data_IF_028722435255
#
_entry.id   IF_028722435255
#
_cell.length_a   1.000
_cell.length_b   1.000
_cell.length_c   1.000
_cell.angle_alpha   90.00
_cell.angle_beta   90.00
_cell.angle_gamma   90.00
#
_symmetry.space_group_name_H-M   'P 1'
#
loop_
_entity.id
_entity.type
_entity.pdbx_description
1 polymer ?
#
# COMPACT_ATOMS: atom_id res chain seq x y z
N UNK A 1 28.07 -10.80 -6.16
CA UNK A 1 28.26 -12.03 -7.52
C UNK A 1 27.40 -12.56 -8.86
N UNK A 2 26.08 -11.76 -8.53
CA UNK A 2 25.40 -11.70 -10.30
C UNK A 2 25.51 -10.58 -11.19
N UNK A 3 26.31 -9.69 -10.74
CA UNK A 3 26.61 -8.72 -11.90
C UNK A 3 25.06 -7.52 -11.95
N UNK A 4 23.95 -8.04 -11.14
CA UNK A 4 22.67 -7.42 -11.64
C UNK A 4 22.69 -5.50 -10.53
N UNK A 5 23.58 -5.66 -9.67
CA UNK A 5 23.31 -4.58 -9.27
C UNK A 5 24.91 -4.10 -8.60
N UNK A 6 25.54 -3.06 -8.10
CA UNK A 6 27.01 -2.60 -7.45
C UNK A 6 26.41 -1.62 -5.83
N UNK A 7 26.88 -2.09 -4.95
CA UNK A 7 26.46 -1.75 -3.82
C UNK A 7 27.44 -2.32 -2.36
N UNK A 8 27.70 -1.38 -1.37
CA UNK A 8 28.61 -2.62 -1.00
C UNK A 8 30.20 -2.74 -1.09
N UNK A 9 30.96 -3.46 0.00
CA UNK A 9 31.96 -4.33 -0.71
C UNK A 9 32.05 -5.13 -0.79
N UNK A 10 32.05 -5.58 -2.40
CA UNK A 10 32.54 -6.93 -3.17
C UNK A 10 33.32 -8.13 -2.53
N UNK A 11 34.45 -7.52 -1.83
CA UNK A 11 35.80 -8.32 -1.38
C UNK A 11 35.17 -9.10 0.09
N UNK A 12 33.79 -8.51 0.33
CA UNK A 12 32.82 -8.97 1.73
C UNK A 12 31.94 -10.36 1.12
N UNK A 13 31.66 -10.38 0.03
CA UNK A 13 30.86 -11.32 -0.45
C UNK A 13 31.69 -12.73 -0.36
N UNK A 14 30.93 -13.65 0.16
CA UNK A 14 31.49 -14.90 0.61
C UNK A 14 31.79 -15.60 -1.57
N UNK A 15 32.49 -16.74 -2.16
CA UNK A 15 32.38 -17.25 -2.99
C UNK A 15 31.46 -17.73 -3.40
N UNK A 16 30.85 -17.54 -4.48
CA UNK A 16 29.21 -17.99 -4.58
C UNK A 16 29.62 -18.96 -5.96
N UNK A 17 29.31 -20.38 -6.49
CA UNK A 17 29.27 -21.21 -7.57
C UNK A 17 28.21 -20.87 -8.27
N UNK A 18 28.66 -20.86 -9.58
CA UNK A 18 27.12 -20.52 -10.57
C UNK A 18 26.06 -21.55 -10.66
N UNK A 19 26.40 -22.91 -10.01
CA UNK A 19 25.01 -23.51 -9.52
C UNK A 19 24.14 -22.96 -8.77
N UNK A 20 24.90 -22.69 -7.51
CA UNK A 20 24.03 -22.15 -6.21
C UNK A 20 24.01 -20.21 -6.55
N UNK A 21 24.37 -19.68 -7.34
CA UNK A 21 23.36 -18.28 -8.12
C UNK A 21 22.54 -18.44 -8.62
N UNK A 22 22.84 -19.67 -9.94
CA UNK A 22 21.45 -20.32 -10.99
C UNK A 22 20.04 -20.26 -9.62
N UNK A 23 20.17 -21.64 -8.85
CA UNK A 23 19.65 -21.78 -7.53
C UNK A 23 18.76 -20.49 -7.18
N UNK A 24 19.43 -20.01 -6.17
CA UNK A 24 19.44 -18.45 -5.74
C UNK A 24 18.43 -18.10 -6.94
N UNK A 25 18.61 -17.58 -8.00
CA UNK A 25 17.61 -16.87 -8.85
C UNK A 25 16.54 -17.44 -9.76
N UNK A 26 17.05 -18.69 -9.69
CA UNK A 26 15.74 -19.32 -10.16
C UNK A 26 14.44 -19.48 -8.79
N UNK A 27 15.26 -19.78 -7.17
CA UNK A 27 14.24 -19.25 -6.12
C UNK A 27 13.69 -17.87 -6.57
N UNK A 28 14.18 -16.79 -6.27
CA UNK A 28 13.62 -15.68 -6.39
C UNK A 28 12.38 -15.41 -7.59
N UNK A 29 12.83 -15.99 -8.91
CA UNK A 29 11.74 -16.48 -9.70
C UNK A 29 10.58 -16.52 -9.47
N UNK A 30 10.56 -17.81 -8.92
CA UNK A 30 9.83 -19.08 -8.09
C UNK A 30 8.42 -17.86 -7.21
N UNK A 31 9.35 -17.41 -6.25
CA UNK A 31 9.13 -16.70 -5.26
C UNK A 31 7.94 -15.68 -5.62
N UNK A 32 8.29 -15.03 -6.87
CA UNK A 32 7.88 -13.77 -7.56
C UNK A 32 6.69 -13.97 -8.13
N UNK A 33 6.64 -15.41 -9.21
CA UNK A 33 5.54 -15.50 -9.87
C UNK A 33 4.46 -16.19 -8.89
N UNK A 34 4.94 -17.26 -7.99
CA UNK A 34 3.86 -17.30 -7.13
C UNK A 34 2.85 -16.35 -6.41
N UNK A 35 3.62 -15.13 -6.26
CA UNK A 35 2.75 -13.75 -5.38
C UNK A 35 2.04 -13.43 -6.05
N UNK A 36 2.45 -13.21 -7.68
CA UNK A 36 2.00 -12.71 -8.66
C UNK A 36 0.78 -13.59 -9.13
N UNK A 37 0.35 -14.51 -9.06
CA UNK A 37 -0.48 -15.91 -9.18
C UNK A 37 -1.37 -15.37 -8.22
N UNK A 38 -1.23 -15.04 -7.25
CA UNK A 38 -2.02 -15.42 -5.54
C UNK A 38 -2.37 -13.57 -5.26
N UNK A 39 -1.77 -13.04 -6.21
CA UNK A 39 -2.54 -10.78 -6.07
C UNK A 39 -3.52 -11.12 -7.06
N UNK A 40 -3.37 -11.27 -8.55
CA UNK A 40 -4.22 -11.39 -9.45
C UNK A 40 -5.50 -11.31 -8.94
N UNK A 41 -6.11 -10.35 -9.34
CA UNK A 41 -7.73 -9.91 -8.81
C UNK A 41 -8.36 -10.31 -10.20
N UNK A 42 -7.76 -10.77 -11.42
CA UNK A 42 -8.31 -11.53 -12.67
C UNK A 42 -7.65 -12.21 -13.34
N UNK A 43 -8.70 -12.98 -14.30
CA UNK A 43 -7.60 -13.86 -15.40
C UNK A 43 -6.81 -13.14 -16.17
N UNK A 44 -5.79 -13.73 -16.41
CA UNK A 44 -4.89 -13.57 -17.55
C UNK A 44 -3.48 -12.87 -16.58
N UNK A 45 -2.64 -11.99 -17.53
CA UNK A 45 -1.11 -11.24 -17.14
C UNK A 45 -1.49 -10.05 -16.18
N UNK A 46 -0.80 -10.09 -15.12
CA UNK A 46 -0.81 -8.32 -14.62
C UNK A 46 0.32 -7.23 -15.32
N UNK A 47 0.38 -6.39 -15.35
CA UNK A 47 1.46 -5.60 -15.20
C UNK A 47 2.45 -5.11 -14.13
N UNK A 48 3.06 -5.39 -14.20
CA UNK A 48 4.12 -5.47 -12.71
C UNK A 48 4.96 -4.23 -12.62
N UNK A 49 4.80 -3.61 -11.91
CA UNK A 49 5.71 -1.98 -11.59
C UNK A 49 6.55 -2.71 -10.80
N UNK A 50 8.06 -2.72 -11.19
CA UNK A 50 9.32 -2.60 -10.30
C UNK A 50 10.04 -1.59 -9.61
N UNK A 51 9.73 -1.39 -8.13
CA UNK A 51 10.07 -0.33 -7.58
C UNK A 51 10.90 -0.35 -6.50
N UNK A 52 11.62 0.52 -5.29
CA UNK A 52 12.12 0.38 -4.36
C UNK A 52 14.06 -0.10 -4.90
N UNK A 53 14.40 -0.19 -4.22
CA UNK A 53 15.87 -0.98 -4.05
C UNK A 53 16.32 -2.53 -4.23
N UNK A 54 15.02 -3.09 -4.07
CA UNK A 54 15.17 -4.23 -4.25
C UNK A 54 14.77 -4.80 -6.32
N UNK A 55 14.28 -3.63 -6.68
CA UNK A 55 14.20 -3.75 -8.13
C UNK A 55 14.61 -4.46 -9.28
N UNK A 56 16.39 -4.55 -8.82
CA UNK A 56 17.08 -5.06 -9.64
C UNK A 56 17.23 -7.02 -9.50
N UNK A 57 16.22 -7.36 -8.29
CA UNK A 57 16.03 -8.76 -8.25
C UNK A 57 14.98 -9.01 -9.28
N UNK A 58 14.34 -8.41 -9.82
CA UNK A 58 13.15 -8.90 -10.45
C UNK A 58 13.37 -8.95 -12.19
N UNK A 59 13.43 -9.96 -12.59
CA UNK A 59 14.01 -10.31 -14.44
C UNK A 59 13.04 -9.25 -14.76
N UNK A 60 13.53 -9.62 -16.13
CA UNK A 60 13.18 -8.90 -17.56
C UNK A 60 11.15 -9.66 -17.95
N UNK A 61 11.23 -10.54 -17.56
CA UNK A 61 10.28 -11.41 -17.71
C UNK A 61 9.60 -12.21 -16.59
N UNK A 62 8.44 -12.65 -16.19
CA UNK A 62 7.73 -13.54 -15.16
C UNK A 62 6.57 -13.97 -16.09
N UNK A 63 6.66 -15.60 -15.35
CA UNK A 63 4.95 -15.88 -15.69
C UNK A 63 3.69 -14.94 -14.98
N UNK A 64 2.98 -14.83 -15.88
CA UNK A 64 2.00 -14.27 -15.34
C UNK A 64 1.68 -12.86 -15.05
N UNK A 65 3.24 -12.16 -15.62
CA UNK A 65 3.23 -10.63 -16.10
C UNK A 65 3.57 -10.19 -17.12
N UNK A 66 2.30 -9.37 -17.83
CA UNK A 66 2.52 -9.23 -18.96
C UNK A 66 3.25 -8.00 -19.11
N UNK A 67 3.49 -7.14 -18.73
CA UNK A 67 4.88 -6.52 -18.82
C UNK A 67 5.31 -6.53 -17.39
N UNK A 68 7.09 -5.64 -17.49
CA UNK A 68 7.63 -5.47 -16.39
C UNK A 68 7.45 -4.06 -16.62
N UNK A 69 7.49 -2.92 -15.67
CA UNK A 69 7.54 -1.28 -16.18
C UNK A 69 8.48 -1.22 -14.85
N UNK A 70 9.65 -0.45 -15.14
CA UNK A 70 10.46 0.25 -13.86
C UNK A 70 10.74 1.36 -14.37
N UNK A 71 10.22 2.53 -13.70
CA UNK A 71 9.92 4.04 -13.76
C UNK A 71 11.01 4.53 -13.70
N UNK A 72 11.17 5.80 -14.23
CA UNK A 72 12.68 6.79 -14.11
C UNK A 72 12.65 6.66 -12.59
N UNK A 73 11.73 7.09 -12.20
CA UNK A 73 11.51 7.44 -10.07
C UNK A 73 11.77 6.17 -9.34
N UNK A 74 11.99 5.17 -10.16
CA UNK A 74 11.74 3.37 -9.35
C UNK A 74 12.42 4.06 -7.73
N UNK A 75 13.42 4.45 -7.98
CA UNK A 75 14.28 4.50 -6.48
C UNK A 75 13.35 4.88 -5.12
N UNK A 76 12.75 5.96 -5.64
CA UNK A 76 12.13 7.05 -4.25
C UNK A 76 10.52 6.99 -4.70
N UNK A 77 10.00 5.39 -5.41
CA UNK A 77 8.37 5.47 -4.68
C UNK A 77 7.74 5.19 -3.89
N UNK A 78 8.28 4.84 -2.56
CA UNK A 78 7.93 4.65 -1.41
C UNK A 78 7.67 6.16 -1.13
N UNK A 79 8.98 6.82 -1.13
CA UNK A 79 8.70 8.49 -0.51
C UNK A 79 7.61 9.48 -1.17
N UNK A 80 7.68 9.08 -2.53
CA UNK A 80 6.56 9.57 -3.32
C UNK A 80 5.53 9.10 -2.93
N UNK A 81 4.42 7.74 -2.61
CA UNK A 81 3.77 7.71 -1.95
C UNK A 81 3.33 7.23 -0.66
N UNK A 82 4.35 7.84 0.15
CA UNK A 82 4.23 8.62 1.83
C UNK A 82 4.04 10.25 1.08
N UNK A 83 4.56 10.93 0.53
CA UNK A 83 4.25 12.27 -0.04
C UNK A 83 2.81 12.55 -0.42
N UNK A 84 1.97 11.62 -1.33
CA UNK A 84 0.84 11.75 -1.89
C UNK A 84 -0.37 10.93 -0.56
N UNK A 85 0.15 10.69 0.09
CA UNK A 85 -0.85 9.95 1.10
C UNK A 85 -1.74 10.41 1.82
N UNK A 86 -2.67 10.06 1.62
CA UNK A 86 -4.01 10.52 2.25
C UNK A 86 -3.62 9.99 3.30
N UNK A 87 -4.67 10.92 4.73
CA UNK A 87 -5.32 10.93 5.71
C UNK A 87 -6.01 9.79 5.66
N UNK A 88 -5.99 8.14 6.54
CA UNK A 88 -7.04 7.33 6.49
C UNK A 88 -7.24 6.95 8.10
N UNK A 89 -8.47 6.44 8.32
CA UNK A 89 -9.28 5.70 9.17
C UNK A 89 -9.80 4.95 9.20
N UNK A 90 -9.79 3.25 9.95
CA UNK A 90 -10.51 2.51 9.60
C UNK A 90 -11.30 2.43 11.25
N UNK A 91 -12.58 1.64 11.02
CA UNK A 91 -13.46 1.38 11.90
C UNK A 91 -14.31 0.17 11.63
N UNK A 92 -13.56 -0.95 12.63
CA UNK A 92 -14.39 -2.48 12.91
C UNK A 92 -15.60 -2.14 14.10
N UNK A 93 -16.13 -3.20 13.56
CA UNK A 93 -17.26 -3.45 14.27
C UNK A 93 -18.03 -4.42 14.37
N UNK A 94 -18.69 -5.20 15.28
CA UNK A 94 -19.31 -6.48 14.93
C UNK A 94 -20.89 -5.67 15.71
N UNK A 95 -21.95 -6.01 14.58
CA UNK A 95 -23.19 -5.32 14.79
C UNK A 95 -24.12 -6.69 14.72
N UNK A 96 -25.27 -6.38 15.68
CA UNK A 96 -26.15 -7.20 15.44
C UNK A 96 -27.11 -6.20 14.92
N UNK A 97 -27.80 -6.92 13.84
CA UNK A 97 -29.02 -6.45 13.16
C UNK A 97 -30.20 -6.33 13.41
N UNK A 98 -30.30 -7.62 14.30
CA UNK A 98 -31.65 -7.45 14.61
C UNK A 98 -31.60 -6.37 15.66
N UNK A 99 -30.83 -5.77 16.66
CA UNK A 99 -30.90 -4.96 17.55
C UNK A 99 -30.69 -3.43 16.91
N UNK A 100 -29.81 -3.31 15.72
CA UNK A 100 -30.17 -2.06 14.99
C UNK A 100 -30.01 -2.24 13.18
N UNK A 101 -31.46 -1.60 13.03
CA UNK A 101 -31.26 -1.80 11.63
C UNK A 101 -29.70 -1.37 10.20
N UNK A 102 -29.88 -2.22 9.39
CA UNK A 102 -28.48 -2.07 8.83
C UNK A 102 -28.45 -0.92 8.66
N UNK A 103 -29.25 -0.18 7.56
CA UNK A 103 -28.74 0.98 7.52
C UNK A 103 -28.58 2.16 8.28
N UNK A 104 -29.15 2.38 9.40
CA UNK A 104 -28.40 2.84 10.37
C UNK A 104 -27.46 2.67 11.23
N UNK A 105 -27.01 1.06 11.34
CA UNK A 105 -25.88 0.76 11.60
C UNK A 105 -24.57 1.24 10.45
N UNK A 106 -24.88 1.21 9.35
CA UNK A 106 -23.77 1.49 8.49
C UNK A 106 -23.65 2.76 8.34
N UNK A 107 -24.38 3.58 8.38
CA UNK A 107 -24.84 4.84 8.51
C UNK A 107 -23.47 5.53 9.70
N UNK A 108 -23.56 5.37 11.11
CA UNK A 108 -23.20 5.16 12.06
C UNK A 108 -21.90 4.99 12.23
N UNK A 109 -21.22 3.60 11.26
CA UNK A 109 -19.97 3.35 11.28
C UNK A 109 -19.37 4.44 10.44
N UNK A 110 -19.88 4.58 9.22
CA UNK A 110 -19.45 5.62 8.36
C UNK A 110 -19.25 7.32 8.44
N UNK A 111 -20.12 8.21 9.21
CA UNK A 111 -19.81 9.05 10.04
C UNK A 111 -18.40 8.50 11.10
N UNK A 112 -18.81 8.06 11.92
CA UNK A 112 -17.77 7.50 12.92
C UNK A 112 -16.52 7.17 12.13
N UNK A 113 -16.19 6.40 11.01
CA UNK A 113 -14.91 6.70 10.24
C UNK A 113 -14.44 8.11 9.49
N UNK A 114 -15.70 9.01 8.85
CA UNK A 114 -15.40 10.16 8.53
C UNK A 114 -14.82 10.65 9.87
N UNK A 115 -15.27 11.08 10.82
CA UNK A 115 -14.67 11.56 11.95
C UNK A 115 -13.62 11.56 12.38
N UNK A 116 -12.86 10.40 12.49
CA UNK A 116 -11.56 9.54 12.68
C UNK A 116 -10.67 10.15 11.65
N UNK A 117 -11.28 10.19 10.60
CA UNK A 117 -9.95 10.54 9.18
C UNK A 117 -9.85 12.55 9.86
N UNK A 118 -11.12 13.25 9.99
CA UNK A 118 -11.06 14.61 10.71
C UNK A 118 -10.10 14.63 11.71
N UNK A 119 -10.15 13.70 13.25
CA UNK A 119 -9.76 13.79 14.15
C UNK A 119 -8.11 13.76 13.89
N UNK A 120 -8.09 13.01 12.81
CA UNK A 120 -6.12 12.49 12.56
C UNK A 120 -5.78 13.83 11.47
N UNK A 121 -6.44 14.77 10.97
CA UNK A 121 -5.98 15.92 10.53
C UNK A 121 -6.59 16.34 8.86
N UNK A 122 -7.51 15.54 8.55
CA UNK A 122 -7.94 15.18 7.48
C UNK A 122 -9.08 16.52 7.14
N UNK A 123 -9.01 17.30 5.89
CA UNK A 123 -9.97 18.36 5.63
C UNK A 123 -11.34 17.30 5.51
N UNK A 124 -12.22 18.42 6.32
CA UNK A 124 -13.60 17.26 6.43
C UNK A 124 -14.58 17.50 4.94
N UNK A 125 -13.99 18.58 4.25
CA UNK A 125 -15.11 19.08 3.45
C UNK A 125 -14.59 18.07 1.92
N UNK A 126 -13.27 16.95 2.53
CA UNK A 126 -12.74 15.99 1.39
C UNK A 126 -13.00 14.91 1.85
N UNK A 127 -13.58 14.58 2.57
CA UNK A 127 -13.30 13.30 3.67
C UNK A 127 -14.33 12.58 3.04
N UNK A 128 -14.25 11.08 2.49
CA UNK A 128 -14.85 10.13 1.86
C UNK A 128 -14.78 8.47 2.25
N UNK A 129 -15.85 7.55 2.17
CA UNK A 129 -15.50 6.20 2.63
C UNK A 129 -15.16 5.40 1.31
N UNK A 130 -13.91 5.30 1.08
CA UNK A 130 -13.52 4.49 0.05
C UNK A 130 -13.58 2.91 -0.10
N UNK A 131 -14.30 2.58 1.42
CA UNK A 131 -14.44 0.91 1.70
C UNK A 131 -15.73 0.46 2.59
N UNK A 132 -16.23 -0.34 2.50
CA UNK A 132 -17.41 -0.98 3.30
C UNK A 132 -17.24 -2.40 2.99
N UNK A 133 -16.91 -3.45 4.43
CA UNK A 133 -16.29 -4.35 3.78
C UNK A 133 -17.52 -5.16 4.99
N UNK A 134 -18.64 -5.73 4.84
CA UNK A 134 -19.48 -6.85 5.32
C UNK A 134 -19.66 -7.84 5.60
N UNK A 135 -19.26 -9.01 6.77
CA UNK A 135 -18.80 -10.12 6.61
C UNK A 135 -20.07 -10.94 7.66
N UNK A 136 -21.32 -11.71 7.11
CA UNK A 136 -22.00 -12.14 8.13
C UNK A 136 -21.63 -13.25 9.14
N UNK A 137 -21.81 -13.24 10.58
CA UNK A 137 -21.41 -14.28 11.71
C UNK A 137 -22.33 -14.80 11.63
N UNK A 138 -22.18 -16.46 10.97
CA UNK A 138 -23.41 -17.58 11.22
C UNK A 138 -23.19 -17.97 12.54
N UNK A 139 -22.39 -17.91 13.57
CA UNK A 139 -22.22 -18.62 14.33
C UNK A 139 -22.79 -17.87 15.66
N UNK A 140 -23.16 -16.25 15.26
CA UNK A 140 -23.79 -15.57 16.66
C UNK A 140 -25.08 -15.47 16.54
N UNK A 141 -25.98 -15.40 17.57
CA UNK A 141 -27.49 -15.35 17.30
C UNK A 141 -27.71 -13.80 16.74
N UNK A 142 -29.15 -13.91 16.26
CA UNK A 142 -29.64 -13.09 15.32
C UNK A 142 -29.01 -12.54 13.95
N UNK A 143 -28.83 -11.33 13.51
CA UNK A 143 -28.19 -11.18 11.73
C UNK A 143 -27.22 -10.24 12.30
N UNK A 144 -26.19 -10.57 13.17
CA UNK A 144 -24.60 -10.32 13.27
C UNK A 144 -23.97 -10.62 12.13
N UNK A 145 -23.23 -9.41 12.32
CA UNK A 145 -22.10 -8.80 10.86
C UNK A 145 -21.17 -8.15 11.67
N UNK A 146 -19.76 -8.98 11.21
CA UNK A 146 -18.46 -7.90 10.92
C UNK A 146 -18.62 -7.24 10.33
N UNK A 147 -18.56 -5.54 10.44
CA UNK A 147 -18.51 -4.53 9.47
C UNK A 147 -17.14 -3.36 9.74
N UNK A 148 -16.18 -3.38 8.64
CA UNK A 148 -15.19 -2.60 8.72
C UNK A 148 -15.26 -1.67 7.71
N UNK A 149 -15.13 -0.22 7.89
CA UNK A 149 -15.23 1.02 7.07
C UNK A 149 -14.10 2.19 6.67
N UNK A 150 -13.52 1.80 5.77
CA UNK A 150 -12.46 2.25 5.71
C UNK A 150 -13.10 4.15 5.05
N UNK A 151 -12.37 5.27 5.63
CA UNK A 151 -12.22 6.18 5.14
C UNK A 151 -11.34 7.54 4.80
N UNK A 152 -10.98 8.13 3.64
CA UNK A 152 -9.80 9.00 3.52
C UNK A 152 -10.24 10.07 3.62
N UNK A 153 -9.13 11.21 3.79
CA UNK A 153 -9.59 12.33 2.80
C UNK A 153 -7.66 12.85 3.24
N UNK A 154 -8.12 14.21 2.20
CA UNK A 154 -6.75 14.99 2.19
C UNK A 154 -5.98 15.90 3.34
N UNK A 155 -4.79 16.20 3.43
CA UNK A 155 -4.57 16.71 4.70
C UNK A 155 -5.20 17.87 4.95
N UNK A 156 -5.37 18.56 6.22
CA UNK A 156 -6.45 20.29 6.27
C UNK A 156 -4.59 20.81 5.91
N UNK A 157 -4.71 21.74 5.08
CA UNK A 157 -3.51 22.69 4.51
C UNK A 157 -3.53 23.77 5.91
N UNK A 158 -2.35 23.38 7.28
CA UNK A 158 -1.80 24.43 7.49
C UNK A 158 -1.85 25.55 7.18
N UNK A 159 -3.10 26.76 7.88
CA UNK A 159 -1.73 28.04 6.77
C UNK A 159 -0.95 28.27 7.08
N UNK A 160 -0.30 28.03 6.15
CA UNK A 160 1.33 28.60 5.74
C UNK A 160 1.42 29.94 6.16
N UNK A 161 2.13 30.16 7.91
CA UNK A 161 2.95 31.37 8.06
C UNK A 161 3.62 31.60 7.06
N UNK A 162 4.00 32.72 6.32
CA UNK A 162 5.05 33.01 5.31
C UNK A 162 5.73 33.14 5.89
N UNK A 163 6.83 31.70 5.62
CA UNK A 163 8.58 31.92 6.14
C UNK A 163 9.40 33.31 5.40
N UNK A 164 9.35 34.50 6.09
CA UNK A 164 10.04 35.78 5.85
C UNK A 164 11.73 35.17 6.37
N UNK A 165 12.33 34.37 5.23
CA UNK A 165 14.01 34.82 5.66
C UNK A 165 14.58 35.56 4.09
N UNK A 166 14.54 36.78 4.03
CA UNK A 166 15.38 37.04 3.11
C UNK A 166 17.25 37.26 3.55
N UNK A 167 17.92 36.04 2.73
CA UNK A 167 19.28 36.22 3.47
C UNK A 167 19.72 36.67 2.27
N UNK A 168 20.33 38.17 2.97
CA UNK A 168 21.33 39.27 2.51
C UNK A 168 22.17 38.45 2.76
N UNK A 169 23.21 37.96 1.27
CA UNK A 169 24.46 37.89 1.15
C UNK A 169 25.44 39.15 1.63
N UNK A 170 25.77 39.95 2.32
CA UNK A 170 26.92 40.92 2.48
C UNK A 170 28.41 39.99 2.60
N UNK A 171 29.39 39.80 1.71
CA UNK A 171 30.75 40.22 2.22
C UNK A 171 31.54 38.77 1.55
#
# INVERSE_FOLDING_TARGET
AAGRACFGDPARLPTLGPATLTAILARFRELLEDGIDRMKTARGDATILAVGGGSFLIPDSLKGAARIVRPEHAAVANAVGAAIAQVGAQVERIVDYAATARPLALEQLRAEACRRVVAAGGDARGVEVVDVEEVFLSYLPGRAAQVRVKAVGDLAAETRHPATARIDHAH
#
